data_IF_018806096574
#
_entry.id   IF_018806096574
#
_cell.length_a   1.000
_cell.length_b   1.000
_cell.length_c   1.000
_cell.angle_alpha   90.00
_cell.angle_beta   90.00
_cell.angle_gamma   90.00
#
_symmetry.space_group_name_H-M   'P 1'
#
loop_
_entity.id
_entity.type
_entity.pdbx_description
1 polymer ?
#
# COMPACT_ATOMS: atom_id res chain seq x y z
N UNK A 1 -0.30 -3.02 26.36
CA UNK A 1 -0.98 -2.81 25.39
C UNK A 1 -0.05 -2.27 24.69
N UNK A 2 -0.30 -2.14 23.10
CA UNK A 2 0.61 -1.67 22.59
C UNK A 2 0.17 -0.34 22.49
N UNK A 3 0.95 0.71 22.32
CA UNK A 3 0.81 2.25 22.16
C UNK A 3 1.09 2.72 20.86
N UNK A 4 -0.37 3.33 20.43
CA UNK A 4 -0.27 3.79 19.09
C UNK A 4 0.77 4.69 18.75
N UNK A 5 1.37 5.10 17.69
CA UNK A 5 2.20 5.93 16.81
C UNK A 5 1.71 6.89 16.34
N UNK A 6 2.42 8.04 16.20
CA UNK A 6 1.94 8.89 15.11
C UNK A 6 2.37 8.57 13.78
N UNK A 7 1.61 8.65 12.82
CA UNK A 7 2.16 7.86 11.51
C UNK A 7 3.41 8.98 10.60
N UNK A 8 3.28 10.51 11.34
CA UNK A 8 3.93 11.62 10.39
C UNK A 8 5.02 12.01 11.49
N UNK A 9 5.43 11.25 12.46
CA UNK A 9 6.93 11.82 13.36
C UNK A 9 6.94 10.64 14.55
N UNK A 10 6.44 9.45 14.54
CA UNK A 10 6.27 8.11 15.07
C UNK A 10 6.58 8.38 16.33
N UNK A 11 6.46 9.88 16.64
CA UNK A 11 5.53 10.26 18.31
C UNK A 11 4.94 8.71 19.30
N UNK A 12 5.11 8.57 20.60
CA UNK A 12 4.21 7.81 21.05
C UNK A 12 2.92 8.27 21.45
N UNK A 13 1.65 7.85 22.39
CA UNK A 13 0.87 8.55 22.98
C UNK A 13 -0.38 9.15 21.75
N UNK A 14 -0.16 8.47 20.81
CA UNK A 14 -0.77 8.84 19.40
C UNK A 14 -2.80 8.50 19.50
N UNK A 15 -3.51 9.19 19.36
CA UNK A 15 -4.76 9.19 19.26
C UNK A 15 -5.42 8.69 17.68
N UNK A 16 -5.80 7.76 17.39
CA UNK A 16 -7.04 7.50 16.21
C UNK A 16 -7.38 8.71 15.50
N UNK A 17 -7.76 8.84 14.82
CA UNK A 17 -8.92 9.65 13.39
C UNK A 17 -9.79 9.05 14.29
N UNK A 18 -10.52 10.38 14.81
CA UNK A 18 -11.96 10.21 15.03
C UNK A 18 -12.91 9.50 14.55
N UNK A 19 -12.75 9.66 13.34
CA UNK A 19 -13.80 8.95 11.92
C UNK A 19 -13.32 7.79 11.62
N UNK A 20 -12.22 7.42 10.88
CA UNK A 20 -11.64 6.21 10.33
C UNK A 20 -11.65 5.11 11.53
N UNK A 21 -10.47 5.53 12.43
CA UNK A 21 -10.22 4.72 13.63
C UNK A 21 -9.10 3.88 12.63
N UNK A 22 -8.37 4.26 11.75
CA UNK A 22 -7.33 3.48 10.73
C UNK A 22 -6.22 4.19 10.57
N UNK A 23 -5.73 5.15 11.25
CA UNK A 23 -4.56 6.27 11.21
C UNK A 23 -4.55 6.55 12.67
N UNK A 24 -3.33 7.02 13.08
CA UNK A 24 -2.89 7.66 14.46
C UNK A 24 -2.20 8.92 14.64
N UNK A 25 -2.25 10.33 15.27
CA UNK A 25 -1.89 11.24 15.07
C UNK A 25 -1.37 10.91 17.03
N UNK A 26 -0.42 12.05 16.82
CA UNK A 26 0.12 12.54 18.11
C UNK A 26 -0.52 14.00 18.97
N UNK A 27 -0.50 14.52 17.62
CA UNK A 27 -1.05 16.01 17.74
C UNK A 27 -2.17 16.48 16.63
N UNK A 28 -2.59 17.45 16.83
CA UNK A 28 -3.65 18.06 15.76
C UNK A 28 -2.62 18.83 14.52
N UNK A 29 -1.62 19.20 15.17
CA UNK A 29 -0.58 19.66 13.87
C UNK A 29 -0.74 18.25 12.93
N UNK A 30 -0.10 17.57 13.65
CA UNK A 30 0.35 16.40 12.92
C UNK A 30 -0.72 15.63 12.20
N UNK A 31 -2.00 15.63 12.49
CA UNK A 31 -2.88 15.30 11.76
C UNK A 31 -3.31 16.29 10.56
N UNK A 32 -3.71 17.71 11.19
CA UNK A 32 -3.69 19.23 9.70
C UNK A 32 -2.63 18.77 8.65
N UNK A 33 -1.26 18.25 9.06
CA UNK A 33 -0.74 18.50 8.03
C UNK A 33 -0.89 16.99 6.94
N UNK A 34 -1.28 16.11 7.93
CA UNK A 34 -1.93 14.91 6.95
C UNK A 34 -2.99 14.58 6.16
N UNK A 35 -4.15 15.61 6.88
CA UNK A 35 -5.47 15.65 6.59
C UNK A 35 -5.71 16.12 4.63
N UNK A 36 -4.94 17.07 3.66
CA UNK A 36 -4.58 16.99 2.55
C UNK A 36 -4.61 15.57 1.62
N UNK A 37 -3.90 14.65 2.20
CA UNK A 37 -3.73 12.93 1.53
C UNK A 37 -4.35 12.67 2.46
N UNK A 38 -5.01 13.05 3.75
CA UNK A 38 -5.52 11.33 4.75
C UNK A 38 -7.12 11.05 4.66
N UNK A 39 -7.57 12.71 3.85
CA UNK A 39 -8.60 12.97 3.80
C UNK A 39 -9.57 12.06 2.21
N UNK A 40 -8.38 11.45 1.70
CA UNK A 40 -8.78 11.20 0.16
C UNK A 40 -9.22 9.01 0.64
N UNK A 41 -8.57 8.72 1.47
CA UNK A 41 -9.10 7.67 2.00
C UNK A 41 -9.68 7.21 3.16
N UNK A 42 -10.10 8.68 3.89
CA UNK A 42 -10.46 8.49 5.69
C UNK A 42 -12.05 7.72 5.30
N UNK A 43 -12.99 8.62 4.20
CA UNK A 43 -14.16 8.06 4.27
C UNK A 43 -14.22 6.84 3.73
N UNK A 44 -13.79 6.12 3.02
CA UNK A 44 -13.51 4.74 2.52
C UNK A 44 -13.61 3.85 3.51
N UNK A 45 -12.56 3.90 4.89
CA UNK A 45 -12.18 3.01 5.58
C UNK A 45 -13.73 3.06 7.16
N UNK A 46 -14.18 3.95 6.65
CA UNK A 46 -15.96 3.71 7.84
C UNK A 46 -17.12 3.16 7.14
N UNK A 47 -16.82 2.97 5.62
CA UNK A 47 -17.90 2.22 4.97
C UNK A 47 -17.65 0.64 4.03
N UNK A 48 -16.73 0.35 4.88
CA UNK A 48 -15.69 -0.66 4.17
C UNK A 48 -16.85 -1.85 4.07
N UNK A 49 -17.55 -2.23 2.73
CA UNK A 49 -17.92 -3.93 2.52
C UNK A 49 -17.78 -4.53 3.40
N UNK A 50 -18.89 -5.71 3.77
CA UNK A 50 -18.47 -7.12 4.24
C UNK A 50 -17.45 -7.78 3.93
N UNK A 51 -16.48 -8.58 4.58
CA UNK A 51 -15.46 -9.38 4.72
C UNK A 51 -15.70 -10.38 3.68
N UNK A 52 -15.17 -10.88 2.06
CA UNK A 52 -16.39 -11.51 1.35
C UNK A 52 -16.39 -13.31 2.05
N UNK A 53 -14.65 -13.44 2.85
CA UNK A 53 -14.07 -14.68 3.28
C UNK A 53 -12.79 -14.34 4.09
N UNK A 54 -12.83 -15.21 5.11
CA UNK A 54 -11.84 -14.80 6.24
C UNK A 54 -9.82 -15.35 5.19
N UNK A 55 -10.11 -15.26 3.98
CA UNK A 55 -8.92 -15.62 3.71
C UNK A 55 -8.69 -13.87 2.67
N UNK A 56 -9.43 -13.17 2.14
CA UNK A 56 -9.66 -11.89 1.69
C UNK A 56 -8.98 -10.96 2.89
N UNK A 57 -7.96 -10.22 2.23
CA UNK A 57 -7.54 -9.00 2.93
C UNK A 57 -7.81 -7.73 2.87
N UNK A 58 -7.94 -6.68 3.15
CA UNK A 58 -8.26 -5.50 2.77
C UNK A 58 -6.82 -4.61 2.22
N UNK A 59 -6.57 -4.35 1.15
CA UNK A 59 -5.82 -3.89 0.26
C UNK A 59 -6.46 -2.70 -0.15
N UNK A 60 -5.37 -1.48 -0.40
CA UNK A 60 -5.68 -0.52 -1.76
C UNK A 60 -5.19 -0.61 -3.02
N UNK A 61 -5.94 -0.30 -3.78
CA UNK A 61 -5.92 -0.37 -5.34
C UNK A 61 -5.44 1.49 -5.70
N UNK A 62 -4.23 1.55 -6.64
CA UNK A 62 -4.35 2.55 -6.93
C UNK A 62 -4.47 2.57 -8.48
N UNK A 63 -5.29 2.78 -9.02
CA UNK A 63 -5.96 2.50 -10.33
C UNK A 63 -5.24 3.71 -11.20
N UNK A 64 -4.96 3.20 -12.27
CA UNK A 64 -4.06 3.89 -13.50
C UNK A 64 -4.60 5.04 -13.90
N UNK A 65 -5.82 5.05 -14.09
CA UNK A 65 -6.82 5.95 -14.69
C UNK A 65 -8.00 7.05 -13.87
N UNK A 66 -7.66 6.48 -12.48
CA UNK A 66 -8.45 7.73 -11.52
C UNK A 66 -7.44 8.29 -10.85
N UNK A 67 -7.72 9.85 -10.04
CA UNK A 67 -6.88 10.19 -9.18
C UNK A 67 -7.42 9.84 -7.81
N UNK A 68 -8.22 9.00 -7.43
CA UNK A 68 -8.76 8.29 -5.88
C UNK A 68 -8.73 7.05 -5.79
N UNK A 69 -7.73 6.84 -4.84
CA UNK A 69 -7.55 5.66 -4.44
C UNK A 69 -8.40 4.79 -4.07
N UNK A 70 -8.79 3.27 -4.36
CA UNK A 70 -9.97 2.58 -3.75
C UNK A 70 -9.26 1.47 -2.84
N UNK A 71 -10.22 1.10 -1.85
CA UNK A 71 -10.70 -0.06 -1.05
C UNK A 71 -11.19 -1.08 -1.31
N UNK A 72 -10.04 -2.22 -1.51
CA UNK A 72 -10.72 -3.26 -2.06
C UNK A 72 -10.28 -4.69 -1.07
N UNK A 73 -11.09 -5.62 -1.45
CA UNK A 73 -10.75 -7.16 -0.84
C UNK A 73 -10.13 -7.55 -1.58
N UNK A 74 -8.32 -8.19 -1.71
CA UNK A 74 -7.66 -9.40 -2.23
C UNK A 74 -8.00 -10.68 -1.37
N UNK A 75 -8.59 -11.46 -2.50
CA UNK A 75 -8.19 -13.27 -2.19
C UNK A 75 -6.76 -13.47 -1.69
N UNK A 76 -6.46 -13.91 -0.83
CA UNK A 76 -4.95 -14.41 -0.59
C UNK A 76 -5.22 -15.93 -0.51
N UNK A 77 -4.96 -16.51 -1.43
CA UNK A 77 -4.55 -18.08 -0.87
C UNK A 77 -3.95 -18.52 -0.12
N UNK A 78 -4.01 -19.61 0.83
CA UNK A 78 -3.11 -19.95 1.07
C UNK A 78 -2.31 -21.45 0.56
N UNK A 79 -1.14 -21.14 0.11
CA UNK A 79 -0.45 -22.24 -0.25
C UNK A 79 0.57 -23.03 0.88
N UNK A 80 0.93 -24.44 0.50
CA UNK A 80 2.48 -24.37 1.35
C UNK A 80 2.90 -25.43 0.52
N UNK A 81 4.72 -25.39 0.81
CA UNK A 81 5.81 -25.88 0.31
C UNK A 81 5.68 -27.83 0.23
N UNK A 82 5.19 -27.99 -0.58
CA UNK A 82 5.62 -29.65 -0.38
C UNK A 82 6.90 -29.86 0.12
N UNK A 83 8.06 -29.73 -0.10
CA UNK A 83 9.58 -30.10 0.15
C UNK A 83 9.82 -29.82 1.99
N UNK A 84 9.36 -28.42 2.37
CA UNK A 84 8.91 -28.06 3.82
C UNK A 84 8.55 -27.63 4.54
N UNK A 85 7.17 -27.83 4.01
CA UNK A 85 5.59 -27.63 5.02
C UNK A 85 5.50 -26.02 5.15
N UNK A 86 6.06 -25.35 5.05
CA UNK A 86 6.16 -23.77 4.89
C UNK A 86 4.88 -23.69 4.44
N UNK A 87 3.64 -22.86 5.11
CA UNK A 87 2.86 -22.33 4.76
C UNK A 87 3.01 -21.05 3.85
N UNK A 88 2.06 -20.13 2.94
CA UNK A 88 2.17 -18.85 2.40
C UNK A 88 0.97 -18.20 2.13
N UNK A 89 1.11 -17.02 1.89
CA UNK A 89 -0.41 -16.27 1.37
C UNK A 89 -0.37 -15.98 -0.22
N UNK A 90 -0.56 -16.68 -1.50
CA UNK A 90 -0.70 -15.76 -2.71
C UNK A 90 -1.80 -14.56 -2.89
N UNK A 91 -1.53 -13.59 -2.81
CA UNK A 91 -2.44 -12.26 -3.42
C UNK A 91 -3.05 -12.71 -4.77
N UNK A 92 -4.15 -13.04 -5.35
CA UNK A 92 -4.92 -12.59 -6.32
C UNK A 92 -4.94 -11.60 -6.56
N UNK A 93 -3.85 -10.73 -6.84
CA UNK A 93 -3.50 -9.54 -8.01
C UNK A 93 -3.74 -9.14 -9.70
N UNK A 94 -3.58 -10.40 -10.06
CA UNK A 94 -3.04 -10.07 -11.74
C UNK A 94 -3.90 -9.65 -12.37
N UNK A 95 -5.63 -9.80 -12.06
CA UNK A 95 -6.56 -9.35 -13.05
C UNK A 95 -6.73 -7.99 -12.68
N UNK A 96 -6.07 -7.04 -11.02
CA UNK A 96 -6.26 -5.88 -11.14
C UNK A 96 -5.10 -5.07 -11.93
N UNK A 97 -4.03 -5.67 -12.07
CA UNK A 97 -3.09 -5.50 -12.87
C UNK A 97 -2.57 -5.29 -14.37
N UNK A 98 -3.55 -5.88 -14.63
CA UNK A 98 -3.99 -6.10 -16.45
C UNK A 98 -3.84 -4.42 -17.11
N UNK A 99 -3.68 -4.52 -17.99
CA UNK A 99 -4.08 -3.25 -18.82
C UNK A 99 -4.43 -3.38 -20.18
N UNK A 100 -5.33 -2.58 -21.36
CA UNK A 100 -5.63 -3.19 -22.63
C UNK A 100 -4.34 -3.42 -23.38
N UNK A 101 -4.86 -4.09 -24.07
CA UNK A 101 -3.14 -4.78 -25.44
C UNK A 101 -2.11 -4.79 -24.59
N UNK A 102 -2.19 -5.35 -23.17
CA UNK A 102 -0.86 -5.88 -22.80
C UNK A 102 -0.43 -7.29 -23.81
N UNK A 103 0.93 -6.95 -23.75
CA UNK A 103 1.35 -8.14 -24.66
C UNK A 103 1.56 -9.83 -23.91
N UNK A 104 1.38 -10.49 -24.00
CA UNK A 104 1.10 -12.20 -23.48
C UNK A 104 2.76 -12.29 -22.30
N UNK A 105 3.81 -11.94 -23.07
CA UNK A 105 5.14 -11.88 -22.46
C UNK A 105 5.11 -11.43 -20.87
N UNK A 106 4.51 -10.38 -20.68
CA UNK A 106 4.18 -9.41 -19.82
C UNK A 106 3.07 -9.80 -18.51
N UNK A 107 2.58 -11.00 -18.75
CA UNK A 107 0.80 -10.95 -18.07
C UNK A 107 1.67 -11.38 -16.55
N UNK A 108 2.37 -12.33 -16.72
CA UNK A 108 3.04 -13.03 -15.37
C UNK A 108 3.85 -11.94 -14.65
N UNK A 109 4.93 -10.77 -15.10
CA UNK A 109 6.16 -10.51 -14.47
C UNK A 109 5.51 -9.02 -13.25
N UNK A 110 5.55 -9.84 -11.90
CA UNK A 110 5.31 -8.43 -10.96
C UNK A 110 6.33 -8.56 -10.29
N UNK A 111 6.58 -6.81 -9.47
CA UNK A 111 7.50 -6.70 -8.93
C UNK A 111 6.35 -6.13 -7.34
N UNK A 112 7.78 -6.57 -6.32
CA UNK A 112 6.71 -6.71 -5.25
C UNK A 112 8.12 -5.59 -4.51
N UNK A 113 7.27 -4.26 -4.01
CA UNK A 113 8.64 -3.24 -3.36
C UNK A 113 7.82 -3.33 -2.55
N UNK A 114 8.86 -3.72 -1.53
CA UNK A 114 8.64 -4.18 0.35
C UNK A 114 9.32 -2.77 1.05
N UNK A 115 8.00 -2.12 1.99
CA UNK A 115 8.60 -0.45 2.47
C UNK A 115 8.53 -1.22 3.96
N UNK A 116 9.83 -0.89 4.76
CA UNK A 116 10.05 -1.43 6.17
C UNK A 116 10.33 -0.11 6.84
N UNK A 117 10.69 1.08 6.05
CA UNK A 117 11.17 2.31 6.68
C UNK A 117 10.89 3.50 5.81
N UNK A 118 9.95 4.23 6.42
CA UNK A 118 9.46 5.74 5.72
C UNK A 118 10.89 6.29 5.58
N UNK A 119 11.68 6.24 4.96
CA UNK A 119 12.70 7.24 4.67
C UNK A 119 12.12 8.64 4.51
N UNK A 120 11.18 9.14 3.95
CA UNK A 120 10.97 10.58 4.03
C UNK A 120 10.70 11.14 5.51
N UNK A 121 10.09 10.26 6.32
CA UNK A 121 10.05 10.63 7.67
C UNK A 121 10.94 10.52 8.64
N UNK A 122 12.19 9.48 8.09
CA UNK A 122 13.34 9.29 9.08
C UNK A 122 12.87 8.25 9.79
N UNK A 123 11.74 7.40 10.12
CA UNK A 123 11.14 6.43 10.60
C UNK A 123 10.95 4.87 10.29
N UNK A 124 11.69 3.80 10.93
CA UNK A 124 11.12 2.22 10.26
C UNK A 124 10.07 1.92 11.40
N UNK A 125 9.26 0.83 10.18
CA UNK A 125 8.19 0.51 10.75
C UNK A 125 8.36 -0.99 11.12
N UNK A 126 6.99 -1.00 12.20
CA UNK A 126 7.29 -2.20 12.87
C UNK A 126 6.81 -3.52 11.89
N UNK A 127 6.24 -3.06 10.54
CA UNK A 127 5.67 -4.08 9.70
C UNK A 127 6.11 -3.33 8.42
N UNK A 128 5.61 -4.61 7.39
CA UNK A 128 6.18 -4.18 5.85
C UNK A 128 4.98 -3.89 5.13
N UNK A 129 4.70 -2.79 4.29
CA UNK A 129 4.13 -2.13 3.62
C UNK A 129 4.40 -2.48 2.39
N UNK A 130 3.88 -3.36 1.70
CA UNK A 130 4.23 -3.75 -0.10
C UNK A 130 3.09 -3.13 -1.27
N UNK A 131 4.19 -2.69 -2.37
CA UNK A 131 3.45 -2.45 -3.29
C UNK A 131 4.07 -3.27 -4.49
N UNK A 132 2.33 -3.66 -4.58
CA UNK A 132 2.91 -4.59 -6.02
C UNK A 132 1.97 -4.01 -7.24
N UNK A 133 3.23 -4.16 -8.01
CA UNK A 133 3.12 -3.30 -9.91
C UNK A 133 3.54 -4.44 -11.09
N UNK A 134 3.65 -4.33 -11.87
CA UNK A 134 4.19 -5.10 -13.15
C UNK A 134 4.85 -4.36 -13.09
N UNK A 135 6.55 -5.86 -13.60
CA UNK A 135 8.03 -5.57 -13.61
C UNK A 135 8.03 -4.66 -14.92
N UNK A 136 7.34 -4.75 -15.87
CA UNK A 136 7.66 -4.14 -17.29
C UNK A 136 6.97 -2.89 -16.98
N UNK A 137 6.49 -2.47 -16.20
CA UNK A 137 5.52 -1.11 -16.81
C UNK A 137 5.96 0.25 -17.22
N UNK A 138 7.49 0.19 -17.56
CA UNK A 138 8.14 0.83 -18.24
C UNK A 138 8.43 0.58 -19.72
N UNK A 139 8.22 -0.61 -20.35
CA UNK A 139 8.39 -0.62 -21.62
C UNK A 139 7.46 -1.74 -22.25
N UNK A 140 6.04 -2.13 -21.24
CA UNK A 140 5.08 -2.75 -21.98
C UNK A 140 3.79 -1.68 -22.34
N UNK A 141 4.08 -0.75 -22.36
CA UNK A 141 3.24 0.43 -23.17
C UNK A 141 1.85 0.83 -21.98
N UNK A 142 2.49 0.68 -20.19
CA UNK A 142 1.51 1.69 -19.50
C UNK A 142 1.82 3.15 -19.24
N UNK A 143 0.34 3.91 -19.06
CA UNK A 143 0.50 4.77 -19.10
C UNK A 143 1.02 5.18 -17.55
N UNK A 144 1.09 6.72 -16.96
CA UNK A 144 1.27 7.19 -15.80
C UNK A 144 0.30 7.03 -14.97
N UNK A 145 0.49 6.04 -13.92
CA UNK A 145 -0.61 6.42 -12.97
C UNK A 145 -1.15 7.49 -12.30
N UNK A 146 -2.66 7.88 -12.61
CA UNK A 146 -3.31 9.28 -12.54
C UNK A 146 -3.47 9.16 -10.90
N UNK A 147 -3.38 8.21 -10.00
CA UNK A 147 -3.49 7.99 -8.63
C UNK A 147 -2.35 8.41 -7.97
N UNK A 148 -1.26 7.84 -8.22
CA UNK A 148 -0.22 8.13 -7.42
C UNK A 148 0.09 9.75 -7.71
N UNK A 149 0.30 9.90 -9.35
CA UNK A 149 0.39 11.83 -9.79
C UNK A 149 -0.62 12.39 -9.05
N UNK A 150 -1.61 12.23 -9.07
CA UNK A 150 -2.41 13.22 -8.21
C UNK A 150 -2.21 13.32 -6.50
N UNK A 151 -1.63 12.19 -5.93
CA UNK A 151 -1.87 12.01 -4.77
C UNK A 151 -0.20 12.71 -3.87
N UNK A 152 0.81 12.73 -4.76
CA UNK A 152 1.90 12.95 -4.60
C UNK A 152 2.29 14.33 -5.27
N UNK A 153 1.59 15.25 -5.58
CA UNK A 153 1.06 16.33 -6.54
C UNK A 153 1.91 16.60 -7.77
N UNK A 154 2.74 15.66 -8.48
CA UNK A 154 3.56 15.44 -9.24
C UNK A 154 5.04 15.35 -8.54
N UNK A 155 5.21 15.37 -8.01
CA UNK A 155 7.04 15.91 -6.86
C UNK A 155 7.33 14.44 -6.66
N UNK A 156 7.04 13.43 -8.05
CA UNK A 156 8.23 11.87 -8.04
C UNK A 156 8.96 12.18 -8.41
N UNK A 157 10.35 11.52 -8.21
CA UNK A 157 11.37 11.89 -9.68
C UNK A 157 11.28 10.81 -10.44
N UNK A 158 10.69 9.62 -9.85
CA UNK A 158 10.36 8.37 -11.23
C UNK A 158 8.90 8.71 -11.65
N UNK A 159 8.49 8.22 -13.26
CA UNK A 159 7.03 7.96 -13.54
C UNK A 159 6.91 7.03 -12.92
N UNK A 160 5.96 6.81 -12.13
CA UNK A 160 5.00 5.44 -11.89
C UNK A 160 3.99 5.31 -13.23
N UNK A 161 4.16 3.94 -13.28
CA UNK A 161 3.08 3.44 -14.22
C UNK A 161 2.26 2.30 -14.00
N UNK A 162 1.54 2.42 -14.54
CA UNK A 162 0.48 1.02 -14.74
C UNK A 162 -0.07 1.11 -13.10
N UNK A 163 -1.38 0.01 -13.04
CA UNK A 163 -2.61 0.02 -11.73
C UNK A 163 -1.03 -0.57 -10.78
N UNK A 164 -1.42 -0.22 -9.66
CA UNK A 164 -0.57 -0.99 -8.43
C UNK A 164 -1.73 -0.83 -7.38
N UNK A 165 -1.01 -1.93 -6.40
CA UNK A 165 -1.87 -2.63 -5.73
C UNK A 165 -0.99 -2.46 -4.12
N UNK A 166 -1.66 -2.06 -2.99
CA UNK A 166 -0.88 -1.75 -1.57
C UNK A 166 -1.57 -2.79 -1.07
N UNK A 167 -0.61 -3.86 -0.28
CA UNK A 167 -0.72 -4.86 1.28
C UNK A 167 -0.09 -4.75 1.52
N UNK A 168 -0.62 -5.03 3.10
CA UNK A 168 0.17 -5.00 4.59
C UNK A 168 0.78 -5.77 5.22
N UNK A 169 1.97 -7.02 5.20
CA UNK A 169 2.60 -7.63 5.77
C UNK A 169 3.17 -7.59 7.03
N UNK A 170 2.73 -8.60 8.20
CA UNK A 170 3.28 -8.67 9.74
C UNK A 170 4.92 -8.51 10.02
N UNK A 171 5.13 -8.12 10.35
CA UNK A 171 6.89 -8.40 10.57
C UNK A 171 7.30 -7.30 9.64
N UNK A 172 8.41 -7.28 9.43
CA UNK A 172 10.15 -6.79 8.60
C UNK A 172 10.99 -8.09 8.20
N UNK A 173 10.26 -9.31 8.50
CA UNK A 173 11.13 -10.27 7.75
C UNK A 173 11.41 -9.94 6.24
N UNK A 174 12.49 -10.76 5.95
CA UNK A 174 13.05 -10.47 4.28
C UNK A 174 12.27 -11.01 3.36
N UNK A 175 11.44 -12.15 3.95
CA UNK A 175 10.28 -12.39 3.19
C UNK A 175 9.22 -12.91 4.06
N UNK A 176 8.17 -11.35 4.21
CA UNK A 176 6.76 -12.30 5.01
C UNK A 176 5.84 -13.29 4.65
N UNK A 177 5.54 -14.42 4.76
CA UNK A 177 5.00 -15.59 4.46
C UNK A 177 2.80 -15.24 4.53
N UNK A 178 2.43 -14.13 5.17
CA UNK A 178 1.19 -13.53 5.43
C UNK A 178 1.08 -12.38 5.10
N UNK A 179 -0.39 -11.64 4.94
CA UNK A 179 -0.90 -10.38 4.52
C UNK A 179 -2.05 -10.54 6.18
N UNK A 180 -2.17 -9.02 6.00
CA UNK A 180 -3.35 -8.71 7.27
C UNK A 180 -3.69 -7.42 6.32
N UNK A 181 -4.94 -7.05 7.37
CA UNK A 181 -5.68 -5.34 6.23
C UNK A 181 -5.11 -4.89 6.78
N UNK A 182 -4.66 -3.64 5.57
CA UNK A 182 -4.31 -2.78 5.14
C UNK A 182 -4.85 -1.39 6.55
N UNK A 183 -4.21 -0.70 7.16
CA UNK A 183 -4.45 0.63 7.11
C UNK A 183 -4.52 1.78 6.81
N UNK A 184 -5.08 3.20 6.70
CA UNK A 184 -5.05 4.46 6.68
C UNK A 184 -3.66 4.50 6.54
N UNK A 185 -2.99 4.44 7.69
CA UNK A 185 -1.44 4.45 7.82
C UNK A 185 -0.98 4.54 6.51
N UNK A 186 -1.03 2.84 6.20
CA UNK A 186 0.01 2.42 4.99
C UNK A 186 -0.29 3.09 3.39
N UNK A 187 -1.29 3.76 3.49
CA UNK A 187 -1.65 4.65 2.24
C UNK A 187 -0.25 6.10 2.08
N UNK A 188 -0.63 6.60 3.78
CA UNK A 188 0.72 7.86 3.51
C UNK A 188 1.95 6.99 3.47
N UNK A 189 2.37 5.75 3.97
CA UNK A 189 3.68 4.89 3.96
C UNK A 189 3.81 4.91 2.48
N UNK A 190 3.12 4.41 1.42
CA UNK A 190 3.18 3.91 0.25
C UNK A 190 3.01 5.31 -0.61
N UNK A 191 2.59 6.61 -0.34
CA UNK A 191 2.67 7.41 -0.86
C UNK A 191 4.21 8.86 -0.71
N UNK A 192 4.41 8.43 0.77
CA UNK A 192 6.02 9.00 0.72
C UNK A 192 6.84 7.99 0.35
N UNK A 193 7.13 6.75 0.51
CA UNK A 193 7.82 6.03 -0.54
C UNK A 193 7.79 6.69 -1.65
N UNK A 194 7.19 6.53 -2.62
CA UNK A 194 6.79 7.28 -4.10
C UNK A 194 7.81 8.36 -4.16
N UNK A 195 7.23 9.34 -2.76
CA UNK A 195 8.45 11.15 -2.89
C UNK A 195 9.60 10.76 -2.54
N UNK A 196 9.82 9.27 -1.54
CA UNK A 196 11.40 9.44 -1.45
C UNK A 196 12.05 8.43 -2.40
N UNK A 197 11.50 7.54 -3.28
CA UNK A 197 12.24 6.81 -4.44
C UNK A 197 13.19 7.87 -4.63
N UNK A 198 14.70 6.79 -5.12
CA UNK A 198 15.11 7.79 -5.97
C UNK A 198 15.77 9.13 -5.39
N UNK A 199 15.37 9.64 -4.08
CA UNK A 199 16.21 10.69 -3.41
C UNK A 199 17.04 10.03 -2.88
N UNK A 200 18.33 10.35 -2.64
CA UNK A 200 19.19 9.49 -1.62
C UNK A 200 19.30 9.82 0.10
N UNK A 201 17.83 9.40 0.43
CA UNK A 201 17.52 9.90 1.53
C UNK A 201 17.73 8.80 2.71
#
# INVERSE_FOLDING_TARGET
MATLTCIICNGSNANLCSSCRSISYCSPECQKSDWPLHKTICKAFTTLPLRPFPSHKLAILLPIDSKDPQLIWIKCERCVDDEDGIAWENPDTQHLLEIENLDPEYHAARQFLKIKRNALRGFNLSYTVEVIGREAALIDGSTPNICVLHNTKGQTTHVWRGPMVVMRQPGTAIDPLFYEDIKASDFRVAIDYFLSYGRGL
#
